data_IF_479603994111
#
_entry.id   IF_479603994111
#
_cell.length_a   1.000
_cell.length_b   1.000
_cell.length_c   1.000
_cell.angle_alpha   90.00
_cell.angle_beta   90.00
_cell.angle_gamma   90.00
#
_symmetry.space_group_name_H-M   'P 1'
#
loop_
_entity.id
_entity.type
_entity.pdbx_description
1 polymer ?
#
# COMPACT_ATOMS: atom_id res chain seq x y z
N UNK A 1 3.38 31.82 32.70
CA UNK A 1 3.64 31.62 31.60
C UNK A 1 2.58 31.92 30.42
N UNK A 2 2.28 32.65 29.78
CA UNK A 2 1.59 32.63 28.70
C UNK A 2 1.96 31.29 27.43
N UNK A 3 1.79 30.16 27.01
CA UNK A 3 1.96 29.72 25.58
C UNK A 3 1.58 30.71 24.57
N UNK A 4 2.30 31.13 23.58
CA UNK A 4 2.25 31.33 22.55
C UNK A 4 1.42 30.40 21.81
N UNK A 5 -0.12 30.31 21.77
CA UNK A 5 -1.04 29.86 20.23
C UNK A 5 -0.90 30.07 19.17
N UNK A 6 0.43 30.31 18.55
CA UNK A 6 0.27 30.65 17.19
C UNK A 6 1.76 30.40 16.85
N UNK A 7 2.31 28.55 16.67
CA UNK A 7 3.04 28.80 15.55
C UNK A 7 1.89 28.00 14.44
N UNK A 8 2.14 28.54 13.70
CA UNK A 8 1.09 27.75 12.46
C UNK A 8 1.59 26.80 12.01
N UNK A 9 0.76 25.62 11.89
CA UNK A 9 1.39 24.27 11.62
C UNK A 9 1.84 24.71 9.95
N UNK A 10 3.20 24.39 10.27
CA UNK A 10 3.65 24.60 8.66
C UNK A 10 3.43 23.25 7.90
N UNK A 11 3.13 23.41 6.75
CA UNK A 11 3.16 21.97 5.59
C UNK A 11 4.61 22.50 5.17
N UNK A 12 5.16 20.69 5.21
CA UNK A 12 6.59 20.66 4.61
C UNK A 12 6.25 20.45 3.16
N UNK A 13 6.98 20.81 2.50
CA UNK A 13 7.32 20.32 1.09
C UNK A 13 7.55 19.29 0.65
N UNK A 14 7.37 18.30 -0.20
CA UNK A 14 8.21 17.21 -0.50
C UNK A 14 9.75 17.22 -0.50
N UNK A 15 10.48 18.21 -0.65
CA UNK A 15 12.51 18.45 -0.78
C UNK A 15 12.58 18.07 0.75
N UNK A 16 11.79 18.75 1.74
CA UNK A 16 12.12 18.98 2.96
C UNK A 16 11.27 17.63 3.55
N UNK A 17 10.70 17.37 3.15
CA UNK A 17 10.13 15.21 3.94
C UNK A 17 11.15 14.68 3.60
N UNK A 18 11.56 14.36 2.23
CA UNK A 18 12.74 13.14 1.97
C UNK A 18 13.67 13.64 2.45
N UNK A 19 14.01 15.13 2.70
CA UNK A 19 15.63 14.86 3.38
C UNK A 19 15.58 15.20 4.78
N UNK A 20 14.53 15.24 5.61
CA UNK A 20 14.25 14.66 6.94
C UNK A 20 14.11 13.47 7.08
N UNK A 21 13.39 12.40 6.13
CA UNK A 21 13.35 11.10 6.19
C UNK A 21 14.45 10.18 5.97
N UNK A 22 15.21 10.60 4.99
CA UNK A 22 16.33 9.88 4.51
C UNK A 22 17.75 10.57 4.37
N UNK A 23 18.98 9.55 4.18
CA UNK A 23 20.06 10.51 3.92
C UNK A 23 20.33 10.14 2.31
N UNK A 24 20.97 11.01 1.92
CA UNK A 24 20.98 11.79 0.02
C UNK A 24 21.39 10.35 -0.33
N UNK A 25 22.09 9.06 0.43
CA UNK A 25 22.46 8.28 -0.59
C UNK A 25 21.22 7.16 -0.39
N UNK A 26 20.27 7.27 0.14
CA UNK A 26 19.07 6.53 0.95
C UNK A 26 18.71 5.92 -0.95
N UNK A 27 18.32 4.95 -1.66
CA UNK A 27 17.78 4.30 -2.69
C UNK A 27 16.38 4.25 -2.16
N UNK A 28 15.41 5.20 -3.12
CA UNK A 28 14.33 4.99 -2.75
C UNK A 28 13.23 4.35 -4.25
N UNK A 29 12.29 3.82 -4.07
CA UNK A 29 11.26 3.77 -4.79
C UNK A 29 10.68 5.36 -5.08
N UNK A 30 10.09 6.03 -6.32
CA UNK A 30 9.39 6.65 -6.46
C UNK A 30 8.33 6.03 -7.75
N UNK A 31 6.80 5.91 -7.08
CA UNK A 31 5.66 5.50 -7.70
C UNK A 31 5.05 6.67 -8.47
N UNK A 32 4.84 6.78 -9.37
CA UNK A 32 3.22 7.84 -10.35
C UNK A 32 2.56 6.97 -10.78
N UNK A 33 1.57 7.07 -10.63
CA UNK A 33 0.40 6.11 -11.22
C UNK A 33 -0.63 7.20 -11.81
N UNK A 34 -1.03 6.86 -12.79
CA UNK A 34 -2.63 7.25 -13.37
C UNK A 34 -3.81 6.13 -13.75
N UNK A 35 -4.67 6.69 -12.71
CA UNK A 35 -6.04 5.22 -12.73
C UNK A 35 -6.50 5.56 -13.71
N UNK A 36 -6.73 6.62 -14.59
CA UNK A 36 -7.46 6.61 -15.40
C UNK A 36 -7.34 5.69 -16.65
N UNK A 37 -5.51 6.04 -17.11
CA UNK A 37 -4.82 5.33 -18.24
C UNK A 37 -4.57 3.68 -17.38
N UNK A 38 -5.00 3.35 -16.48
CA UNK A 38 -4.03 2.55 -15.77
C UNK A 38 -2.68 2.14 -16.10
N UNK A 39 -1.94 3.33 -15.75
CA UNK A 39 -0.44 2.95 -16.12
C UNK A 39 -0.08 3.32 -14.86
N UNK A 40 1.40 2.62 -14.74
CA UNK A 40 2.30 2.59 -13.48
C UNK A 40 3.59 2.94 -14.07
N UNK A 41 4.40 4.02 -13.45
CA UNK A 41 5.91 4.30 -13.75
C UNK A 41 6.54 4.05 -12.60
N UNK A 42 7.37 3.36 -12.30
CA UNK A 42 8.36 3.34 -11.61
C UNK A 42 9.62 3.64 -11.73
N UNK A 43 10.24 4.67 -10.61
CA UNK A 43 11.78 4.76 -11.01
C UNK A 43 12.42 4.52 -9.21
N UNK A 44 13.64 3.73 -9.01
CA UNK A 44 14.13 3.50 -8.48
C UNK A 44 16.05 4.32 -8.58
N UNK A 45 15.46 5.14 -7.32
CA UNK A 45 17.08 6.51 -7.06
C UNK A 45 17.32 7.31 -5.95
N UNK A 46 18.22 7.81 -5.90
CA UNK A 46 18.78 7.84 -4.03
C UNK A 46 17.82 8.79 -4.10
N UNK A 47 17.92 9.27 -3.31
CA UNK A 47 16.69 10.62 -2.12
C UNK A 47 17.48 11.88 -2.52
N UNK A 48 18.46 12.18 -2.87
CA UNK A 48 19.34 13.10 -3.24
C UNK A 48 19.04 13.73 -4.74
N UNK A 49 18.50 12.45 -5.52
CA UNK A 49 18.34 12.80 -7.21
C UNK A 49 17.00 12.86 -7.15
N UNK A 50 16.19 12.18 -6.28
CA UNK A 50 14.89 12.73 -6.21
C UNK A 50 14.65 14.37 -6.27
N UNK A 51 15.33 14.81 -4.98
CA UNK A 51 15.37 16.34 -4.46
C UNK A 51 15.75 17.13 -5.14
N UNK A 52 16.47 16.78 -6.42
CA UNK A 52 17.04 17.83 -7.39
C UNK A 52 16.07 18.42 -8.24
N UNK A 53 16.15 19.96 -8.14
CA UNK A 53 15.28 20.78 -8.84
C UNK A 53 14.60 20.33 -10.14
N UNK A 54 15.38 20.32 -11.17
CA UNK A 54 15.18 19.04 -11.79
C UNK A 54 14.29 17.92 -12.50
N UNK A 55 14.44 16.84 -11.21
CA UNK A 55 13.63 16.04 -10.71
C UNK A 55 12.55 16.04 -10.18
N UNK A 56 12.11 16.76 -9.33
CA UNK A 56 11.25 18.00 -9.02
C UNK A 56 10.12 18.54 -9.98
N UNK A 57 10.75 19.05 -10.94
CA UNK A 57 10.18 19.91 -11.86
C UNK A 57 9.50 18.59 -13.09
N UNK A 58 10.21 17.71 -12.92
CA UNK A 58 9.81 16.71 -13.90
C UNK A 58 8.18 16.33 -13.07
N UNK A 59 8.13 15.94 -11.89
CA UNK A 59 7.37 14.92 -10.94
C UNK A 59 6.16 16.10 -11.21
N UNK A 60 6.74 17.37 -10.85
CA UNK A 60 5.38 18.61 -10.79
C UNK A 60 4.66 18.15 -12.39
N UNK A 61 5.30 17.68 -13.72
CA UNK A 61 4.66 17.82 -14.80
C UNK A 61 4.12 16.65 -14.99
N UNK A 62 4.52 15.09 -14.66
CA UNK A 62 3.54 14.19 -14.21
C UNK A 62 2.45 14.01 -13.72
N UNK A 63 2.33 15.18 -12.44
CA UNK A 63 1.39 15.28 -11.88
C UNK A 63 0.42 16.11 -12.55
N UNK A 64 0.71 17.51 -12.76
CA UNK A 64 -0.05 18.41 -13.11
C UNK A 64 -0.54 18.36 -14.54
N UNK A 65 0.20 17.77 -15.13
CA UNK A 65 -0.02 17.50 -16.78
C UNK A 65 -0.43 16.19 -17.44
N UNK A 66 0.24 15.41 -16.91
CA UNK A 66 -0.12 13.79 -17.00
C UNK A 66 -0.93 13.42 -16.14
N UNK A 67 -1.80 13.92 -15.37
CA UNK A 67 -2.82 13.91 -14.42
C UNK A 67 -1.86 12.06 -13.64
N UNK A 68 -0.49 12.08 -13.20
CA UNK A 68 -0.18 11.12 -12.04
C UNK A 68 0.40 11.27 -10.96
N UNK A 69 -0.91 10.27 -9.66
CA UNK A 69 -0.59 10.53 -8.72
C UNK A 69 0.45 9.72 -8.04
N UNK A 70 1.51 10.97 -7.38
CA UNK A 70 2.78 10.96 -6.98
C UNK A 70 2.83 10.36 -5.58
N UNK A 71 3.90 9.26 -5.26
CA UNK A 71 4.29 8.24 -4.14
C UNK A 71 5.68 7.78 -4.10
N UNK A 72 5.80 7.74 -2.81
CA UNK A 72 7.83 7.76 -2.09
C UNK A 72 7.18 6.13 -1.29
N UNK A 73 8.65 5.28 -2.01
CA UNK A 73 8.71 3.94 -0.95
C UNK A 73 8.77 4.03 1.04
N UNK A 74 8.66 4.20 1.57
CA UNK A 74 8.36 4.33 2.92
C UNK A 74 9.82 3.91 3.53
N UNK A 75 10.51 3.11 2.53
CA UNK A 75 11.78 2.44 3.28
C UNK A 75 12.67 2.63 2.44
N UNK A 76 14.23 2.50 2.51
CA UNK A 76 15.62 2.32 1.97
C UNK A 76 15.76 0.98 1.20
N UNK A 77 15.91 0.45 -0.12
CA UNK A 77 16.17 -0.11 -1.17
C UNK A 77 17.80 -0.54 -0.90
N UNK A 78 18.11 -1.50 -1.10
CA UNK A 78 19.69 -2.47 -1.52
C UNK A 78 20.32 -1.78 -2.84
N UNK A 79 21.29 -1.39 -2.73
CA UNK A 79 22.13 -1.02 -3.68
C UNK A 79 21.88 -1.14 -5.22
N UNK A 80 21.70 -3.08 -4.98
CA UNK A 80 21.49 -3.33 -6.70
C UNK A 80 19.70 -3.69 -7.11
N UNK A 81 18.95 -3.13 -6.07
CA UNK A 81 17.56 -2.92 -6.23
C UNK A 81 17.30 -2.25 -7.65
N UNK A 82 16.54 -2.94 -8.04
CA UNK A 82 15.75 -2.78 -9.46
C UNK A 82 14.26 -2.39 -9.35
N UNK A 83 13.45 -3.41 -8.11
CA UNK A 83 12.03 -3.07 -7.98
C UNK A 83 11.90 -3.06 -6.65
N UNK A 84 10.60 -2.87 -6.00
CA UNK A 84 10.58 -3.08 -4.96
C UNK A 84 10.39 -3.84 -4.07
N UNK A 85 10.46 -5.05 -3.93
CA UNK A 85 10.05 -6.31 -3.25
C UNK A 85 10.63 -6.13 -1.91
N UNK A 86 9.99 -7.56 -1.01
CA UNK A 86 10.38 -7.64 0.09
C UNK A 86 11.69 -8.12 0.35
N UNK A 87 12.03 -8.29 -0.23
CA UNK A 87 14.07 -8.45 -0.59
C UNK A 87 14.94 -7.48 -0.78
N UNK A 88 14.22 -6.49 -1.25
CA UNK A 88 14.80 -5.37 -2.32
C UNK A 88 15.40 -4.49 -0.92
N UNK A 89 14.14 -4.37 0.07
CA UNK A 89 14.39 -3.58 1.41
C UNK A 89 15.90 -3.50 1.81
N UNK A 90 16.59 -2.84 2.01
CA UNK A 90 17.34 -2.57 2.87
C UNK A 90 17.57 -2.15 4.65
N UNK A 91 16.83 -1.09 4.70
CA UNK A 91 16.16 -1.08 6.04
C UNK A 91 15.12 0.05 6.33
N UNK A 92 14.35 -0.83 7.34
CA UNK A 92 13.18 0.01 7.79
C UNK A 92 13.20 1.45 8.36
N UNK A 93 12.40 1.95 7.45
CA UNK A 93 12.94 3.69 8.70
C UNK A 93 11.70 4.24 8.80
N UNK A 94 10.10 3.57 8.49
CA UNK A 94 9.41 3.84 9.00
C UNK A 94 7.98 2.89 9.42
N UNK A 95 6.99 3.28 9.71
CA UNK A 95 5.43 2.45 10.51
C UNK A 95 4.85 3.46 10.68
N UNK A 96 3.69 3.18 9.43
CA UNK A 96 2.71 4.09 8.80
C UNK A 96 1.31 3.21 8.97
N UNK A 97 0.36 4.08 9.21
CA UNK A 97 -1.07 3.76 9.15
C UNK A 97 -2.18 4.86 8.24
N UNK A 98 -2.50 4.04 7.40
CA UNK A 98 -3.22 4.80 5.85
C UNK A 98 -4.71 4.33 6.94
N UNK A 99 -4.98 5.83 6.86
CA UNK A 99 -7.05 6.20 7.21
C UNK A 99 -7.81 6.59 6.20
N UNK A 100 -8.15 6.02 5.78
CA UNK A 100 -9.49 5.99 4.46
C UNK A 100 -10.65 6.17 5.15
N UNK A 101 -11.24 5.44 6.10
CA UNK A 101 -12.56 6.10 6.92
C UNK A 101 -12.29 6.52 8.32
N UNK A 102 -13.60 7.58 9.07
CA UNK A 102 -13.81 8.33 10.31
C UNK A 102 -12.21 8.65 10.06
N UNK A 103 -11.62 9.51 9.63
CA UNK A 103 -9.94 9.82 9.71
C UNK A 103 -9.88 10.64 10.74
N UNK A 104 -10.52 11.97 11.06
CA UNK A 104 -10.38 12.66 12.40
C UNK A 104 -10.68 12.34 13.55
N UNK A 105 -11.40 10.93 13.63
CA UNK A 105 -11.91 10.38 14.75
C UNK A 105 -10.63 9.17 15.08
N UNK A 106 -10.20 8.70 13.95
CA UNK A 106 -9.24 8.00 14.06
C UNK A 106 -7.96 8.66 14.25
N UNK A 107 -7.43 9.64 13.91
CA UNK A 107 -6.28 10.54 14.19
C UNK A 107 -6.13 10.41 15.81
N UNK A 108 -7.68 11.46 16.44
CA UNK A 108 -7.67 11.42 17.64
C UNK A 108 -7.43 10.58 18.65
N UNK A 109 -8.05 9.71 18.24
CA UNK A 109 -7.60 8.17 18.68
C UNK A 109 -6.26 7.76 18.99
N UNK A 110 -5.62 7.94 17.75
CA UNK A 110 -3.75 7.36 18.01
C UNK A 110 -3.07 8.58 19.12
N UNK A 111 -3.78 9.62 19.00
CA UNK A 111 -3.19 10.73 19.12
C UNK A 111 -3.18 10.73 20.68
N UNK A 112 -4.61 10.33 21.30
CA UNK A 112 -4.31 10.60 22.57
C UNK A 112 -4.28 8.77 23.40
N UNK A 113 -3.64 7.63 22.15
CA UNK A 113 -3.45 6.42 23.05
C UNK A 113 -2.04 6.64 23.49
N UNK A 114 -1.95 5.50 24.75
CA UNK A 114 -0.59 6.02 24.93
C UNK A 114 0.10 4.63 24.89
N UNK A 115 -0.57 3.66 23.87
CA UNK A 115 0.05 2.90 22.77
C UNK A 115 0.93 2.59 21.89
N UNK A 116 0.89 3.79 21.32
CA UNK A 116 1.97 4.03 20.46
C UNK A 116 2.63 5.79 20.65
N UNK A 117 3.73 5.86 20.76
CA UNK A 117 4.38 7.07 20.51
C UNK A 117 3.80 7.92 19.72
N UNK A 118 4.18 9.65 19.96
CA UNK A 118 3.40 10.68 19.23
C UNK A 118 4.22 10.72 18.06
N UNK A 119 2.97 10.63 16.85
CA UNK A 119 3.88 10.55 15.38
C UNK A 119 4.46 11.77 14.77
N UNK A 120 5.36 11.42 13.74
CA UNK A 120 6.10 12.37 12.86
C UNK A 120 5.53 13.14 12.04
N UNK A 121 4.74 12.16 11.53
CA UNK A 121 4.22 13.22 10.68
C UNK A 121 2.45 12.82 10.00
N UNK A 122 1.45 14.03 10.32
CA UNK A 122 0.24 13.28 9.76
C UNK A 122 -0.14 13.85 8.18
N UNK A 123 -0.23 13.29 7.35
CA UNK A 123 -0.28 13.94 5.37
C UNK A 123 -1.96 13.48 5.74
N UNK A 124 -2.38 14.31 5.08
CA UNK A 124 -3.91 14.85 4.43
C UNK A 124 -3.44 14.23 3.14
N UNK A 125 -4.26 13.27 2.87
CA UNK A 125 -4.37 12.89 1.17
C UNK A 125 -5.40 13.08 0.24
N UNK A 126 -6.67 13.51 1.20
CA UNK A 126 -8.00 14.01 0.91
C UNK A 126 -8.63 14.64 2.15
N UNK A 127 -9.96 15.15 1.42
CA UNK A 127 -10.94 15.42 3.00
C UNK A 127 -11.21 13.82 3.80
N UNK A 128 -11.01 14.24 4.84
CA UNK A 128 -11.56 12.90 6.07
C UNK A 128 -10.17 11.71 6.03
N UNK A 129 -9.11 11.38 4.95
CA UNK A 129 -8.40 10.75 5.06
C UNK A 129 -6.51 10.96 5.17
N UNK A 130 -6.31 10.59 6.10
CA UNK A 130 -5.23 10.65 6.70
C UNK A 130 -3.77 9.62 6.17
N UNK A 131 -2.57 9.71 6.27
CA UNK A 131 -1.51 8.57 6.51
C UNK A 131 -0.70 9.11 7.49
N UNK A 132 -0.81 7.99 9.02
CA UNK A 132 0.11 8.43 9.76
C UNK A 132 1.48 8.00 9.57
N UNK A 133 2.34 8.67 9.92
CA UNK A 133 3.83 8.54 9.94
C UNK A 133 4.91 8.48 10.45
N UNK A 134 5.82 7.18 11.73
CA UNK A 134 6.42 7.03 12.27
C UNK A 134 7.69 6.50 12.29
N UNK A 135 8.74 7.73 12.56
CA UNK A 135 9.88 7.24 12.23
C UNK A 135 10.97 6.35 13.33
N UNK A 136 11.69 5.64 12.40
CA UNK A 136 12.26 3.94 13.78
C UNK A 136 13.55 3.92 12.84
N UNK A 137 14.11 3.03 14.29
CA UNK A 137 15.22 2.46 14.05
C UNK A 137 15.46 0.83 15.07
N UNK A 138 16.16 0.14 14.42
CA UNK A 138 16.61 -0.72 15.15
C UNK A 138 15.06 -1.76 15.33
N UNK A 139 14.63 -2.11 14.18
CA UNK A 139 13.20 -2.90 13.29
C UNK A 139 13.50 -3.72 12.66
N UNK A 140 13.46 -4.67 12.32
CA UNK A 140 13.39 -5.96 11.57
C UNK A 140 12.01 -5.87 10.18
N UNK A 141 12.17 -6.18 9.34
CA UNK A 141 11.22 -5.85 8.65
C UNK A 141 9.74 -7.10 9.23
N UNK A 142 9.83 -7.82 9.75
CA UNK A 142 8.94 -8.74 10.55
C UNK A 142 8.43 -8.09 11.59
N UNK A 143 9.10 -7.43 12.14
CA UNK A 143 8.60 -6.92 13.06
C UNK A 143 7.55 -5.64 13.35
N UNK A 144 8.49 -4.59 12.03
CA UNK A 144 7.74 -3.79 11.68
C UNK A 144 6.03 -4.35 10.85
N UNK A 145 6.31 -5.16 10.17
CA UNK A 145 4.74 -5.71 9.64
C UNK A 145 4.02 -6.03 10.92
N UNK A 146 4.72 -6.47 11.33
CA UNK A 146 3.61 -7.08 12.76
C UNK A 146 3.21 -6.15 13.72
N UNK A 147 4.41 -5.17 14.16
CA UNK A 147 3.35 -3.48 14.65
C UNK A 147 2.26 -2.95 14.13
N UNK A 148 2.53 -2.95 12.93
CA UNK A 148 1.66 -2.61 11.82
C UNK A 148 -0.03 -2.91 12.23
N UNK A 149 0.27 -4.39 11.48
CA UNK A 149 -0.56 -4.99 11.76
C UNK A 149 -1.55 -4.79 13.18
N UNK A 150 -0.49 -4.86 14.19
CA UNK A 150 -1.25 -4.18 15.40
C UNK A 150 -2.21 -3.04 15.64
N UNK A 151 -1.50 -1.80 15.09
CA UNK A 151 -1.71 -0.72 15.06
C UNK A 151 -3.03 -0.57 13.97
N UNK A 152 -3.19 -1.51 13.07
CA UNK A 152 -4.54 -1.42 12.41
C UNK A 152 -5.64 -1.89 13.23
N UNK A 153 -5.51 -3.18 13.47
CA UNK A 153 -6.14 -3.49 13.96
C UNK A 153 -6.80 -2.99 15.60
N UNK A 154 -6.02 -1.94 15.98
CA UNK A 154 -6.61 -1.27 17.45
C UNK A 154 -6.97 -0.42 16.98
N UNK A 155 -6.58 0.55 15.85
CA UNK A 155 -6.74 2.13 15.71
C UNK A 155 -8.01 2.15 14.37
N UNK A 156 -7.87 0.90 13.51
CA UNK A 156 -8.81 1.02 12.12
C UNK A 156 -8.28 1.90 10.92
N UNK A 157 -7.23 1.48 10.67
CA UNK A 157 -6.52 1.84 9.67
C UNK A 157 -6.55 0.58 8.47
N UNK A 158 -6.40 0.88 7.24
CA UNK A 158 -6.27 -0.07 5.96
C UNK A 158 -5.28 -1.64 6.28
N UNK A 159 -5.69 -2.66 6.39
CA UNK A 159 -5.41 -4.09 6.12
C UNK A 159 -4.24 -4.22 5.36
N UNK A 160 -4.48 -3.80 4.38
CA UNK A 160 -3.78 -3.96 2.91
C UNK A 160 -2.28 -3.17 2.90
N UNK A 161 -2.53 -2.04 3.99
CA UNK A 161 -1.43 -1.43 3.65
C UNK A 161 -0.10 -2.00 4.97
N UNK A 162 -0.22 -2.96 5.34
CA UNK A 162 0.60 -3.29 6.66
C UNK A 162 1.66 -3.82 5.68
N UNK A 163 2.05 -3.76 4.44
CA UNK A 163 3.59 -4.62 3.95
C UNK A 163 4.83 -3.46 4.60
N UNK A 164 6.43 -3.78 3.98
CA UNK A 164 7.54 -2.63 4.09
C UNK A 164 7.51 -2.75 2.97
N UNK A 165 7.11 -2.81 1.97
CA UNK A 165 7.22 -2.10 0.65
C UNK A 165 6.55 -1.33 0.14
N UNK A 166 5.42 -0.91 1.08
CA UNK A 166 4.20 0.59 0.71
C UNK A 166 5.08 1.46 0.04
N UNK A 167 4.38 2.58 -0.65
CA UNK A 167 4.39 3.69 -0.80
C UNK A 167 3.59 4.59 -0.56
N UNK A 168 3.59 5.75 -0.34
CA UNK A 168 2.76 6.85 0.65
C UNK A 168 2.62 7.88 -0.45
N UNK A 169 1.37 8.31 -0.65
CA UNK A 169 1.25 10.22 -1.17
C UNK A 169 2.48 10.97 -0.77
N UNK A 170 2.96 11.26 -1.74
CA UNK A 170 4.46 12.29 -1.59
C UNK A 170 3.87 13.75 -1.24
N UNK A 171 4.02 14.35 -0.16
CA UNK A 171 3.51 15.96 -0.13
C UNK A 171 3.71 16.58 -1.09
N UNK A 172 2.97 17.88 -1.47
CA UNK A 172 3.43 19.14 -2.25
C UNK A 172 2.78 18.83 -3.77
N UNK A 173 1.74 17.18 -3.98
CA UNK A 173 1.49 17.28 -5.53
C UNK A 173 -0.08 16.90 -5.07
N UNK A 174 -0.36 17.12 -6.16
CA UNK A 174 -2.20 16.79 -6.45
C UNK A 174 -2.37 15.30 -5.63
N UNK A 175 -3.87 14.74 -5.27
CA UNK A 175 -3.80 13.98 -5.43
C UNK A 175 -4.80 13.87 -6.87
N UNK A 176 -4.98 13.07 -7.69
CA UNK A 176 -5.50 13.09 -8.79
C UNK A 176 -6.50 12.04 -9.31
N UNK A 177 -7.24 11.73 -8.28
CA UNK A 177 -8.25 10.47 -7.56
C UNK A 177 -9.31 11.16 -7.68
N UNK A 178 -9.70 12.62 -7.82
CA UNK A 178 -10.84 13.42 -7.43
C UNK A 178 -11.01 14.49 -8.28
N UNK A 179 -11.57 14.77 -9.00
CA UNK A 179 -12.35 16.01 -10.06
C UNK A 179 -11.96 17.38 -9.22
N UNK A 180 -11.50 17.43 -7.74
CA UNK A 180 -11.94 18.82 -7.58
C UNK A 180 -10.06 18.72 -7.02
N UNK A 181 -9.48 19.64 -7.36
CA UNK A 181 -8.33 19.78 -6.85
C UNK A 181 -7.81 19.53 -5.22
N UNK A 182 -7.03 18.39 -5.05
CA UNK A 182 -6.82 18.48 -3.52
C UNK A 182 -5.44 18.22 -3.51
N UNK A 183 -4.55 19.18 -2.93
CA UNK A 183 -2.86 18.98 -2.76
C UNK A 183 -2.65 18.35 -1.23
N UNK A 184 -1.70 17.07 -1.43
CA UNK A 184 -1.77 16.21 -0.30
C UNK A 184 -0.76 17.09 0.24
N UNK A 185 -0.95 17.34 1.29
CA UNK A 185 -0.09 18.03 2.83
C UNK A 185 0.25 17.56 3.68
N UNK A 186 1.67 17.71 4.35
CA UNK A 186 1.84 16.73 5.15
C UNK A 186 2.42 18.12 6.49
N UNK A 187 1.97 17.64 7.94
CA UNK A 187 2.34 18.58 8.97
C UNK A 187 3.37 17.82 9.93
N UNK A 188 4.42 18.24 10.11
CA UNK A 188 5.45 17.22 10.98
C UNK A 188 5.12 17.78 12.67
N UNK A 189 4.46 16.76 13.37
CA UNK A 189 4.22 16.60 14.44
C UNK A 189 5.30 16.96 15.71
N UNK A 190 6.26 15.79 15.26
CA UNK A 190 8.15 15.70 16.27
C UNK A 190 8.63 15.47 15.43
N UNK A 191 9.99 15.61 15.62
CA UNK A 191 11.24 14.91 15.45
C UNK A 191 12.38 14.12 16.12
N UNK A 192 11.24 13.10 16.30
CA UNK A 192 11.93 12.06 17.21
C UNK A 192 12.26 10.67 16.57
N UNK A 193 13.14 9.41 16.52
CA UNK A 193 13.10 8.30 15.70
C UNK A 193 13.35 7.59 17.11
N UNK A 194 12.03 6.81 16.99
CA UNK A 194 11.79 5.53 17.97
C UNK A 194 12.25 3.81 17.80
N UNK A 195 12.44 3.27 18.68
CA UNK A 195 12.95 1.80 18.62
C UNK A 195 11.62 1.56 19.12
N UNK A 196 11.31 0.20 18.67
CA UNK A 196 10.10 -1.10 19.12
C UNK A 196 9.67 -1.32 19.81
N UNK A 197 10.41 -1.14 21.10
CA UNK A 197 10.11 -1.32 22.49
C UNK A 197 8.91 0.03 22.68
N UNK A 198 9.46 1.46 21.85
CA UNK A 198 8.44 3.02 22.21
C UNK A 198 6.99 2.43 22.23
N UNK A 199 6.74 1.37 21.13
CA UNK A 199 5.28 0.99 20.73
C UNK A 199 4.83 -0.05 21.30
N UNK A 200 3.88 0.48 22.67
CA UNK A 200 3.09 -0.64 23.80
C UNK A 200 2.25 -1.59 23.37
N UNK A 201 1.95 -2.10 22.12
CA UNK A 201 1.55 -2.83 21.74
C UNK A 201 1.77 -3.95 21.52
N UNK A 202 0.99 -4.97 22.10
CA UNK A 202 1.33 -6.74 22.77
C UNK A 202 1.50 -6.95 21.14
N UNK A 203 2.34 -7.37 20.99
CA UNK A 203 2.54 -8.26 19.81
C UNK A 203 2.36 -9.71 20.08
N UNK A 204 2.34 -10.10 21.32
CA UNK A 204 2.09 -11.26 21.89
C UNK A 204 0.49 -11.87 21.01
N UNK A 205 -0.21 -11.58 20.66
CA UNK A 205 -1.71 -11.97 19.94
C UNK A 205 -0.85 -12.78 18.93
N UNK A 206 -0.04 -12.76 18.29
CA UNK A 206 0.17 -13.12 16.90
C UNK A 206 0.93 -14.65 17.78
N UNK A 207 1.75 -14.80 18.17
CA UNK A 207 2.41 -16.01 18.91
C UNK A 207 1.09 -16.95 19.06
N UNK A 208 -0.26 -16.17 19.92
CA UNK A 208 -1.29 -17.40 20.66
C UNK A 208 -2.01 -18.03 19.00
N UNK A 209 -2.15 -16.88 18.24
CA UNK A 209 -3.00 -16.94 17.02
C UNK A 209 -2.36 -18.20 16.19
N UNK A 210 -1.32 -18.36 16.27
CA UNK A 210 -0.41 -19.36 15.78
C UNK A 210 -0.22 -20.96 16.52
N UNK A 211 0.10 -20.80 17.36
CA UNK A 211 -0.54 -22.09 18.62
C UNK A 211 -1.70 -22.49 18.78
N UNK A 212 -2.88 -21.59 18.75
CA UNK A 212 -4.43 -21.82 19.06
C UNK A 212 -4.63 -22.58 17.82
N UNK A 213 -4.55 -22.41 17.04
CA UNK A 213 -4.83 -23.01 15.50
C UNK A 213 -4.68 -24.56 15.52
N UNK A 214 -3.87 -25.22 16.95
CA UNK A 214 -3.38 -26.30 16.58
C UNK A 214 -4.11 -27.13 17.78
N UNK A 215 -5.06 -26.43 18.83
CA UNK A 215 -5.65 -27.69 19.65
C UNK A 215 -6.90 -27.40 20.39
N UNK A 216 -7.53 -26.50 20.43
CA UNK A 216 -9.09 -26.30 20.29
C UNK A 216 -10.23 -25.75 19.23
N UNK A 217 -11.36 -26.17 19.32
CA UNK A 217 -12.71 -25.77 18.00
C UNK A 217 -13.12 -24.32 18.27
N UNK A 218 -13.33 -23.68 17.28
CA UNK A 218 -13.65 -22.56 17.56
C UNK A 218 -14.98 -21.95 18.86
N UNK A 219 -14.06 -20.60 19.12
CA UNK A 219 -15.00 -19.54 19.51
C UNK A 219 -15.79 -18.59 18.83
N UNK A 220 -17.16 -18.51 18.88
CA UNK A 220 -17.84 -17.86 17.32
C UNK A 220 -17.43 -16.88 18.01
N UNK A 221 -16.79 -15.61 17.59
CA UNK A 221 -16.97 -14.30 17.98
C UNK A 221 -18.44 -13.98 17.18
N UNK A 222 -19.54 -13.32 18.00
CA UNK A 222 -20.80 -12.90 18.30
C UNK A 222 -21.19 -11.66 17.58
N UNK A 223 -20.39 -11.71 17.24
CA UNK A 223 -20.42 -9.95 15.79
C UNK A 223 -19.97 -10.63 14.52
N UNK A 224 -21.10 -10.31 13.36
CA UNK A 224 -20.56 -10.49 12.05
C UNK A 224 -19.69 -9.80 11.55
N UNK A 225 -18.29 -9.77 11.06
CA UNK A 225 -17.57 -9.00 10.36
C UNK A 225 -18.23 -9.09 8.90
N UNK A 226 -18.48 -7.54 8.92
CA UNK A 226 -18.55 -7.28 7.03
C UNK A 226 -17.76 -7.48 6.36
N UNK A 227 -17.98 -8.73 5.64
CA UNK A 227 -16.74 -8.53 4.47
C UNK A 227 -17.21 -7.77 3.48
N UNK A 228 -15.29 -7.35 2.75
CA UNK A 228 -15.94 -6.12 1.74
C UNK A 228 -16.82 -7.22 0.49
N UNK A 229 -17.28 -6.30 -0.32
CA UNK A 229 -17.59 -6.99 -1.88
C UNK A 229 -16.47 -7.68 -2.41
N UNK A 230 -15.47 -7.38 -2.15
CA UNK A 230 -14.32 -8.06 -3.28
C UNK A 230 -13.57 -9.41 -2.01
N UNK A 231 -14.15 -9.47 -1.20
CA UNK A 231 -13.71 -10.72 -0.26
C UNK A 231 -14.84 -11.92 0.04
N UNK A 232 -16.24 -10.95 -0.15
CA UNK A 232 -17.49 -11.64 -0.84
C UNK A 232 -17.32 -12.22 -1.77
N UNK A 233 -16.96 -11.83 -3.08
CA UNK A 233 -16.78 -12.42 -4.55
C UNK A 233 -15.62 -13.48 -4.43
N UNK A 234 -14.52 -13.15 -3.85
CA UNK A 234 -13.78 -14.15 -3.61
C UNK A 234 -13.69 -14.98 -2.62
N UNK A 235 -14.63 -15.30 -1.52
CA UNK A 235 -15.14 -16.43 -0.81
C UNK A 235 -15.89 -17.23 -1.92
N UNK A 236 -16.99 -16.63 -2.84
CA UNK A 236 -17.57 -17.22 -3.55
C UNK A 236 -16.96 -17.74 -4.58
N UNK A 237 -15.89 -17.57 -5.34
CA UNK A 237 -14.97 -17.73 -6.05
C UNK A 237 -14.59 -18.90 -5.88
N UNK A 238 -13.67 -19.24 -4.67
CA UNK A 238 -13.13 -20.65 -3.63
C UNK A 238 -13.82 -21.57 -3.76
N UNK A 239 -15.26 -21.52 -3.28
CA UNK A 239 -16.26 -22.30 -2.92
C UNK A 239 -16.47 -22.77 -4.38
N UNK A 240 -17.04 -21.93 -5.24
CA UNK A 240 -17.44 -22.63 -6.47
C UNK A 240 -16.29 -23.54 -7.20
N UNK A 241 -14.72 -22.92 -7.36
CA UNK A 241 -13.90 -23.97 -8.01
C UNK A 241 -13.65 -24.92 -7.04
N UNK A 242 -13.63 -24.85 -5.42
CA UNK A 242 -13.51 -26.12 -4.90
C UNK A 242 -14.84 -27.37 -5.01
N UNK A 243 -16.13 -27.22 -5.51
CA UNK A 243 -17.35 -27.80 -5.85
C UNK A 243 -17.03 -28.45 -7.02
N UNK A 244 -16.03 -27.53 -8.40
CA UNK A 244 -15.72 -28.12 -9.88
C UNK A 244 -16.41 -27.35 -10.57
N UNK A 245 -16.74 -25.99 -10.04
CA UNK A 245 -17.42 -24.79 -11.00
C UNK A 245 -16.56 -24.97 -12.13
N UNK A 246 -16.64 -24.64 -13.30
CA UNK A 246 -15.59 -23.85 -14.66
C UNK A 246 -15.03 -22.79 -14.64
N UNK A 247 -14.18 -22.40 -14.55
CA UNK A 247 -13.38 -20.77 -14.37
C UNK A 247 -14.07 -20.08 -15.21
N UNK A 248 -14.10 -19.76 -16.63
CA UNK A 248 -14.82 -19.20 -17.57
C UNK A 248 -16.14 -18.83 -17.27
N UNK A 249 -17.05 -19.74 -16.93
CA UNK A 249 -18.27 -19.92 -16.33
C UNK A 249 -18.38 -19.07 -14.87
N UNK A 250 -17.80 -19.04 -14.28
CA UNK A 250 -17.44 -18.13 -12.95
C UNK A 250 -17.39 -16.65 -12.69
N UNK A 251 -16.41 -16.57 -13.90
CA UNK A 251 -15.82 -14.84 -14.25
C UNK A 251 -17.05 -14.50 -14.71
N UNK A 252 -18.27 -15.12 -15.71
CA UNK A 252 -19.06 -14.65 -16.33
C UNK A 252 -20.10 -14.14 -15.24
N UNK A 253 -20.62 -15.12 -14.43
CA UNK A 253 -21.51 -14.61 -13.45
C UNK A 253 -21.19 -13.40 -12.30
N UNK A 254 -20.03 -13.46 -12.32
CA UNK A 254 -19.11 -12.59 -11.35
C UNK A 254 -19.54 -11.40 -11.44
N UNK A 255 -18.84 -11.15 -13.04
CA UNK A 255 -19.21 -10.20 -14.02
C UNK A 255 -20.46 -9.75 -14.08
N UNK A 256 -21.28 -10.54 -14.41
CA UNK A 256 -22.78 -10.04 -14.64
C UNK A 256 -23.57 -9.30 -12.86
N UNK A 257 -22.96 -9.97 -12.09
CA UNK A 257 -23.55 -9.90 -10.79
C UNK A 257 -22.57 -7.98 -10.82
N UNK A 258 -21.61 -8.14 -10.79
CA UNK A 258 -20.97 -6.75 -10.99
C UNK A 258 -21.10 -5.70 -11.47
N UNK A 259 -21.80 -6.17 -12.91
CA UNK A 259 -22.41 -4.88 -14.20
C UNK A 259 -23.11 -3.49 -13.40
N UNK A 260 -22.49 -2.89 -13.41
CA UNK A 260 -22.81 -1.25 -12.81
C UNK A 260 -22.09 -0.84 -11.51
N UNK A 261 -21.76 -1.62 -10.90
CA UNK A 261 -20.95 -1.34 -9.64
C UNK A 261 -19.26 -1.52 -9.97
N UNK A 262 -18.68 -2.36 -10.94
CA UNK A 262 -16.95 -1.43 -11.46
C UNK A 262 -17.67 -1.33 -12.51
N UNK A 263 -16.48 -0.77 -12.81
CA UNK A 263 -15.92 0.04 -13.63
C UNK A 263 -15.83 -0.99 -15.15
N UNK A 264 -14.97 -1.74 -14.47
CA UNK A 264 -14.66 -3.30 -16.08
C UNK A 264 -14.89 -4.58 -15.19
N UNK A 265 -16.45 -5.03 -14.84
CA UNK A 265 -16.60 -6.21 -14.13
C UNK A 265 -16.08 -7.36 -15.17
N UNK A 266 -15.42 -7.58 -15.88
CA UNK A 266 -15.16 -8.73 -16.79
C UNK A 266 -13.61 -8.58 -16.40
N UNK A 267 -12.57 -7.66 -16.26
CA UNK A 267 -11.70 -7.76 -15.73
C UNK A 267 -11.43 -7.78 -14.15
N UNK A 268 -12.37 -7.22 -13.15
CA UNK A 268 -12.47 -7.80 -11.87
C UNK A 268 -12.91 -9.35 -11.30
N UNK A 269 -13.87 -9.64 -12.22
CA UNK A 269 -13.64 -10.99 -12.15
C UNK A 269 -13.27 -12.04 -12.25
N UNK A 270 -12.49 -11.77 -13.87
CA UNK A 270 -11.48 -12.52 -13.79
C UNK A 270 -10.09 -12.93 -13.17
N UNK A 271 -10.22 -11.42 -12.40
CA UNK A 271 -8.80 -11.04 -11.26
C UNK A 271 -9.06 -12.11 -10.24
N UNK A 272 -10.30 -11.71 -10.02
CA UNK A 272 -10.66 -12.91 -8.29
C UNK A 272 -10.71 -14.31 -8.50
N UNK A 273 -11.30 -14.97 -9.82
CA UNK A 273 -11.54 -16.27 -10.30
C UNK A 273 -9.87 -16.65 -10.21
N UNK A 274 -9.13 -15.99 -11.07
CA UNK A 274 -7.22 -16.24 -11.21
C UNK A 274 -6.54 -16.43 -9.79
N UNK A 275 -6.93 -15.54 -8.86
CA UNK A 275 -6.43 -15.64 -7.40
C UNK A 275 -6.95 -16.60 -6.59
N UNK A 276 -8.63 -16.71 -6.69
CA UNK A 276 -8.70 -17.86 -6.21
C UNK A 276 -8.07 -19.25 -6.35
N UNK A 277 -7.89 -19.58 -7.85
CA UNK A 277 -7.06 -20.69 -8.69
C UNK A 277 -6.07 -20.89 -8.18
N UNK A 278 -5.23 -19.53 -7.98
CA UNK A 278 -3.57 -19.87 -7.27
C UNK A 278 -3.83 -20.21 -6.34
N UNK A 279 -4.44 -19.54 -4.92
CA UNK A 279 -4.46 -20.40 -3.82
C UNK A 279 -4.71 -21.49 -3.63
N UNK A 280 -5.63 -22.05 -4.54
CA UNK A 280 -6.25 -23.45 -4.19
C UNK A 280 -4.99 -24.69 -4.80
N UNK A 281 -3.92 -24.47 -5.70
CA UNK A 281 -3.01 -24.69 -6.08
C UNK A 281 -3.32 -25.28 -7.27
N UNK A 282 -4.34 -24.78 -7.88
CA UNK A 282 -4.49 -25.70 -9.37
C UNK A 282 -4.76 -24.86 -10.52
N UNK A 283 -3.39 -24.11 -10.81
CA UNK A 283 -3.14 -23.30 -11.47
C UNK A 283 -2.18 -24.25 -12.13
N UNK A 284 -1.91 -24.86 -13.18
CA UNK A 284 -1.00 -24.99 -14.10
C UNK A 284 -0.31 -24.43 -14.81
N UNK A 285 0.63 -23.48 -15.09
CA UNK A 285 1.38 -22.62 -15.55
C UNK A 285 1.24 -22.87 -16.71
N UNK A 286 0.93 -21.55 -17.49
CA UNK A 286 0.02 -21.41 -19.05
C UNK A 286 1.50 -22.10 -19.75
N UNK A 287 1.59 -23.27 -20.37
CA UNK A 287 2.73 -23.93 -21.68
C UNK A 287 2.69 -22.42 -22.46
N UNK A 288 3.66 -22.24 -22.45
CA UNK A 288 4.42 -20.78 -23.47
C UNK A 288 3.79 -21.76 -24.99
N UNK A 289 2.89 -20.64 -25.51
CA UNK A 289 1.69 -20.85 -26.93
C UNK A 289 3.54 -20.95 -27.55
N UNK A 290 3.59 -21.83 -28.75
CA UNK A 290 4.22 -21.64 -29.75
C UNK A 290 4.16 -20.64 -30.40
N UNK A 291 5.24 -19.96 -30.90
CA UNK A 291 5.37 -18.82 -31.83
C UNK A 291 5.12 -19.27 -33.27
N UNK A 292 4.29 -19.40 -33.84
CA UNK A 292 4.25 -19.22 -35.42
C UNK A 292 4.73 -18.81 -36.32
N UNK A 293 6.22 -19.34 -36.37
CA UNK A 293 7.53 -18.95 -37.74
C UNK A 293 8.62 -20.00 -37.50
N UNK A 294 7.74 -21.29 -38.19
CA UNK A 294 8.80 -22.22 -39.32
C UNK A 294 7.95 -22.86 -40.32
N UNK A 295 6.81 -22.10 -40.74
CA UNK A 295 6.63 -22.32 -41.44
C UNK A 295 6.75 -21.97 -43.03
N UNK A 296 7.77 -21.24 -43.42
CA UNK A 296 8.12 -20.52 -44.86
C UNK A 296 9.59 -20.38 -45.11
N UNK A 297 9.84 -21.43 -45.12
CA UNK A 297 11.09 -21.98 -45.63
C UNK A 297 11.85 -22.90 -46.61
N UNK A 298 11.03 -23.90 -47.04
CA UNK A 298 10.65 -24.95 -48.09
C UNK A 298 10.34 -24.40 -49.48
N UNK A 299 10.03 -23.26 -50.03
CA UNK A 299 9.38 -23.38 -50.88
C UNK A 299 10.66 -21.77 -51.98
N UNK A 300 11.68 -22.16 -51.78
CA UNK A 300 12.67 -21.04 -52.67
C UNK A 300 14.03 -22.05 -52.81
N UNK A 301 13.90 -23.16 -53.35
CA UNK A 301 14.83 -23.71 -53.91
C UNK A 301 14.71 -24.77 -54.77
N UNK A 302 13.76 -24.16 -56.40
CA UNK A 302 13.54 -25.19 -57.50
C UNK A 302 13.71 -23.80 -58.63
#
# INVERSE_FOLDING_TARGET
MTVNENESVKNISATEYILTNFQQTDRLAVLMRNSDRGETIQRITTAGKITEPSFQDWLRHKNEKESFDIYIGMNTLKPEARTRTKEDIKTIRHLYMDIDDDGPAALATIQQSNLVPPHNYTINTSPDKFQVVWRVRNISQEQAESLQRAMVRKFGGDPAATDSTRVLRLPGFLNQKYEAEFRVEAVKQVDLVYNPQDFRLRTELIETDFRLHRQFPTFVSTQPRQLSQSEHDWAYAKRALARGDEPEELIRRIADFRAGEKHDPEYYARHTVMKALAQLGKLTPPTAAATPDEENKQEREH
#
